data_IF_216956480992
#
_entry.id   IF_216956480992
#
_cell.length_a   1.000
_cell.length_b   1.000
_cell.length_c   1.000
_cell.angle_alpha   90.00
_cell.angle_beta   90.00
_cell.angle_gamma   90.00
#
_symmetry.space_group_name_H-M   'P 1'
#
loop_
_entity.id
_entity.type
_entity.pdbx_description
1 polymer ?
#
# COMPACT_ATOMS: atom_id res chain seq x y z
N UNK A 1 -30.02 7.51 38.35
CA UNK A 1 -28.64 8.07 38.29
C UNK A 1 -28.15 7.07 37.90
N UNK A 2 -27.77 7.32 36.30
CA UNK A 2 -27.75 6.43 35.03
C UNK A 2 -26.96 5.71 34.59
N UNK A 3 -26.96 4.85 33.57
CA UNK A 3 -25.83 4.04 33.54
C UNK A 3 -25.15 4.86 32.27
N UNK A 4 -25.58 5.65 31.99
CA UNK A 4 -24.66 6.30 31.09
C UNK A 4 -23.39 7.56 31.45
N UNK A 5 -23.75 8.10 33.11
CA UNK A 5 -22.74 8.49 33.50
C UNK A 5 -21.53 7.57 34.10
N UNK A 6 -21.76 6.29 34.20
CA UNK A 6 -20.91 5.68 34.82
C UNK A 6 -19.82 5.42 33.66
N UNK A 7 -20.68 5.12 32.35
CA UNK A 7 -20.13 4.97 30.71
C UNK A 7 -19.00 5.77 30.62
N UNK A 8 -19.15 7.07 30.66
CA UNK A 8 -18.33 8.07 29.97
C UNK A 8 -17.15 8.26 31.41
N UNK A 9 -17.53 8.12 32.75
CA UNK A 9 -15.97 8.17 33.40
C UNK A 9 -15.32 7.13 33.52
N UNK A 10 -15.73 5.88 32.87
CA UNK A 10 -15.04 5.03 33.03
C UNK A 10 -13.78 5.66 31.52
N UNK A 11 -14.75 5.57 30.68
CA UNK A 11 -14.12 6.25 29.39
C UNK A 11 -12.65 7.07 29.32
N UNK A 12 -13.29 8.51 30.51
CA UNK A 12 -12.30 9.44 30.65
C UNK A 12 -10.75 8.48 31.49
N UNK A 13 -11.35 8.06 32.18
CA UNK A 13 -10.27 7.17 33.32
C UNK A 13 -9.56 6.23 32.29
N UNK A 14 -10.22 6.01 31.47
CA UNK A 14 -8.72 5.02 30.28
C UNK A 14 -8.64 6.17 29.59
N UNK A 15 -8.89 6.82 29.02
CA UNK A 15 -8.09 8.21 28.10
C UNK A 15 -7.01 8.81 28.94
N UNK A 16 -7.41 8.98 30.19
CA UNK A 16 -6.06 9.67 30.59
C UNK A 16 -5.23 8.69 31.46
N UNK A 17 -5.40 7.43 31.74
CA UNK A 17 -4.38 6.36 31.42
C UNK A 17 -3.49 6.27 30.15
N UNK A 18 -4.90 5.80 29.44
CA UNK A 18 -3.67 5.69 28.15
C UNK A 18 -2.50 6.15 27.62
N UNK A 19 -3.03 7.95 27.35
CA UNK A 19 -2.35 9.40 27.62
C UNK A 19 -0.63 9.13 28.36
N UNK A 20 -1.02 9.06 29.54
CA UNK A 20 -0.15 8.82 30.55
C UNK A 20 0.96 7.46 29.95
N UNK A 21 0.40 6.87 29.64
CA UNK A 21 1.67 5.34 29.39
C UNK A 21 1.99 5.58 28.09
N UNK A 22 1.46 6.48 27.48
CA UNK A 22 2.52 7.03 25.85
C UNK A 22 3.40 7.84 26.18
N UNK A 23 3.07 8.76 27.75
CA UNK A 23 3.87 10.31 27.91
C UNK A 23 5.00 9.30 28.68
N UNK A 24 5.06 8.16 29.18
CA UNK A 24 5.78 7.82 29.81
C UNK A 24 6.84 6.98 28.96
N UNK A 25 6.46 6.00 28.20
CA UNK A 25 6.53 5.35 27.59
C UNK A 25 6.68 4.57 26.30
N UNK A 26 6.39 5.77 25.89
CA UNK A 26 6.03 5.98 24.12
C UNK A 26 7.50 5.92 23.77
N UNK A 27 8.65 6.23 24.01
CA UNK A 27 9.98 6.54 23.22
C UNK A 27 10.36 5.09 23.20
N UNK A 28 9.78 3.69 23.68
CA UNK A 28 10.63 2.68 23.74
C UNK A 28 9.56 2.15 22.71
N UNK A 29 8.71 2.78 22.13
CA UNK A 29 7.80 1.95 21.16
C UNK A 29 8.43 1.82 20.02
N UNK A 30 8.38 0.83 19.16
CA UNK A 30 9.40 0.90 17.30
C UNK A 30 8.30 0.70 16.90
N UNK A 31 7.22 -0.15 16.89
CA UNK A 31 6.38 -0.81 16.20
C UNK A 31 4.95 -0.50 16.62
N UNK A 32 4.18 0.68 16.19
CA UNK A 32 3.05 0.86 16.14
C UNK A 32 1.87 0.48 15.72
N UNK A 33 1.23 -0.65 16.04
CA UNK A 33 -0.20 -0.63 15.36
C UNK A 33 -1.62 -0.06 16.28
N UNK A 34 -2.08 0.93 15.16
CA UNK A 34 -3.40 1.96 15.43
C UNK A 34 -4.63 1.33 14.86
N UNK A 35 -5.43 0.67 15.65
CA UNK A 35 -7.24 0.94 15.72
C UNK A 35 -8.10 1.47 16.08
N UNK A 36 -7.51 2.18 17.04
CA UNK A 36 -8.23 3.33 18.26
C UNK A 36 -7.71 4.39 17.77
N UNK A 37 -8.47 5.75 17.98
CA UNK A 37 -8.25 7.30 17.42
C UNK A 37 -7.97 7.48 18.84
N UNK A 38 -8.08 7.76 20.21
CA UNK A 38 -7.20 7.36 21.17
C UNK A 38 -6.02 7.21 21.31
N UNK A 39 -5.63 5.69 20.70
CA UNK A 39 -4.26 5.31 20.52
C UNK A 39 -3.43 6.56 19.72
N UNK A 40 -3.85 6.70 18.78
CA UNK A 40 -3.46 7.81 17.60
C UNK A 40 -2.63 9.28 17.95
N UNK A 41 -3.84 9.56 18.86
CA UNK A 41 -3.95 10.54 19.71
C UNK A 41 -2.62 10.47 20.62
N UNK A 42 -2.94 9.85 22.04
CA UNK A 42 -2.09 9.98 22.64
C UNK A 42 -0.41 9.26 22.04
N UNK A 43 -0.46 8.64 20.94
CA UNK A 43 1.22 8.14 20.38
C UNK A 43 1.73 9.87 20.08
N UNK A 44 0.70 10.80 19.44
CA UNK A 44 1.22 11.63 18.60
C UNK A 44 1.27 13.14 19.71
N UNK A 45 0.88 12.93 21.02
CA UNK A 45 1.14 14.11 22.04
C UNK A 45 2.49 14.72 22.26
N UNK A 46 3.61 13.91 21.91
CA UNK A 46 4.65 14.25 22.28
C UNK A 46 5.12 15.39 21.61
N UNK A 47 4.35 16.00 20.60
CA UNK A 47 4.63 17.26 19.78
C UNK A 47 4.13 18.74 19.93
N UNK A 48 3.59 18.60 21.33
CA UNK A 48 2.52 19.63 21.37
C UNK A 48 2.91 20.57 23.03
N UNK A 49 3.26 19.28 23.89
CA UNK A 49 3.79 19.76 24.65
C UNK A 49 5.09 21.26 24.83
N UNK A 50 4.43 21.99 24.67
CA UNK A 50 5.55 23.25 25.02
C UNK A 50 6.79 22.84 26.51
N UNK A 51 7.72 23.50 26.33
CA UNK A 51 8.91 23.30 26.61
C UNK A 51 9.29 23.33 28.62
N UNK A 52 7.48 23.52 29.26
CA UNK A 52 8.09 23.82 30.39
C UNK A 52 8.27 22.85 31.37
N UNK A 53 8.29 21.89 30.76
CA UNK A 53 8.30 20.78 32.11
C UNK A 53 8.95 19.56 31.82
N UNK A 54 10.33 19.27 30.19
CA UNK A 54 11.37 18.80 30.49
C UNK A 54 11.28 16.72 29.77
N UNK A 55 9.45 16.38 30.34
CA UNK A 55 9.24 15.16 29.86
C UNK A 55 8.67 15.38 28.04
N UNK A 56 9.55 14.81 27.41
CA UNK A 56 9.79 14.51 25.99
C UNK A 56 8.62 13.22 25.88
N UNK A 57 7.25 13.39 26.05
CA UNK A 57 6.45 12.43 25.70
C UNK A 57 6.01 12.00 24.31
N UNK A 58 5.59 10.19 24.27
CA UNK A 58 5.17 9.80 23.17
C UNK A 58 6.23 9.32 22.01
N UNK A 59 5.44 9.01 21.02
CA UNK A 59 6.24 8.10 19.77
C UNK A 59 7.32 8.59 18.80
N UNK A 60 8.59 8.44 19.27
CA UNK A 60 9.80 9.12 18.18
C UNK A 60 10.88 8.23 18.27
N UNK A 61 10.41 7.26 18.38
CA UNK A 61 11.41 5.80 17.61
C UNK A 61 10.88 4.99 16.89
N UNK A 62 9.50 5.28 16.24
CA UNK A 62 8.96 4.30 15.28
C UNK A 62 9.95 3.63 14.45
N UNK A 63 9.72 2.44 14.05
CA UNK A 63 10.35 1.73 12.68
C UNK A 63 9.48 1.22 11.94
N UNK A 64 7.93 1.17 12.74
CA UNK A 64 6.67 0.27 11.55
C UNK A 64 5.67 1.46 12.60
N UNK A 65 4.69 1.86 11.09
CA UNK A 65 3.64 2.21 11.77
C UNK A 65 2.39 1.64 11.02
N UNK A 66 1.19 1.25 11.79
CA UNK A 66 0.44 0.39 10.87
C UNK A 66 -1.18 1.12 11.51
N UNK A 67 -1.88 1.77 10.37
CA UNK A 67 -3.17 2.47 11.19
C UNK A 67 -3.85 1.79 10.33
N UNK A 68 -4.67 0.56 10.65
CA UNK A 68 -5.85 0.00 9.98
C UNK A 68 -7.28 -0.09 10.73
N UNK A 69 -8.02 0.87 9.82
CA UNK A 69 -9.43 0.73 10.25
C UNK A 69 -9.84 1.97 11.34
N UNK A 70 -9.09 2.48 11.59
CA UNK A 70 -8.73 4.05 12.69
C UNK A 70 -10.33 4.53 12.47
N UNK A 71 -11.00 4.61 10.97
CA UNK A 71 -12.15 5.19 10.85
C UNK A 71 -13.49 4.67 10.98
N UNK A 72 -13.30 3.23 11.12
CA UNK A 72 -14.83 2.20 10.85
C UNK A 72 -15.25 2.45 12.37
N UNK A 73 -14.89 3.14 13.14
CA UNK A 73 -15.45 2.62 14.64
C UNK A 73 -16.19 4.20 15.19
N UNK A 74 -17.17 4.40 14.35
CA UNK A 74 -18.61 5.80 14.81
C UNK A 74 -19.06 5.80 16.33
N UNK A 75 -18.17 5.25 17.05
CA UNK A 75 -19.38 5.17 18.48
C UNK A 75 -18.58 5.71 19.78
N UNK A 76 -17.20 6.54 19.72
CA UNK A 76 -16.44 6.88 20.90
C UNK A 76 -18.09 8.09 20.98
N UNK A 77 -18.02 8.55 22.43
CA UNK A 77 -19.17 9.53 22.48
C UNK A 77 -18.55 10.84 22.04
N UNK A 78 -19.04 11.98 22.04
CA UNK A 78 -18.79 12.95 21.28
C UNK A 78 -18.33 13.94 22.58
N UNK A 79 -18.41 13.72 23.69
CA UNK A 79 -17.40 14.76 24.67
C UNK A 79 -16.05 14.75 24.40
N UNK A 80 -16.01 16.17 24.64
CA UNK A 80 -14.04 16.71 24.67
C UNK A 80 -13.29 16.86 23.57
N UNK A 81 -14.05 17.06 22.67
CA UNK A 81 -13.03 17.78 21.90
C UNK A 81 -13.75 19.78 21.43
N UNK A 82 -12.92 20.15 23.30
CA UNK A 82 -12.89 21.28 23.47
C UNK A 82 -12.66 22.12 22.11
N UNK A 83 -12.67 23.19 21.87
CA UNK A 83 -12.81 24.64 20.85
C UNK A 83 -10.80 24.29 21.06
N UNK A 84 -9.90 23.93 20.13
CA UNK A 84 -8.73 23.09 19.51
C UNK A 84 -8.56 24.41 19.13
N UNK A 85 -7.67 25.50 19.59
CA UNK A 85 -7.06 26.11 18.30
C UNK A 85 -6.42 25.61 17.94
N UNK A 86 -6.10 24.82 17.53
CA UNK A 86 -5.41 24.24 15.99
C UNK A 86 -5.44 25.03 15.31
N UNK A 87 -4.47 25.83 15.18
CA UNK A 87 -3.25 27.02 13.94
C UNK A 87 -2.71 25.56 12.93
N UNK A 88 -3.68 24.79 12.75
CA UNK A 88 -2.98 24.14 11.33
C UNK A 88 -2.69 24.80 10.24
N UNK A 89 -1.35 24.94 10.00
CA UNK A 89 -1.00 25.44 8.60
C UNK A 89 -1.47 25.37 7.09
N UNK A 90 -1.76 24.03 7.31
CA UNK A 90 -2.32 23.47 5.78
C UNK A 90 -4.16 23.57 6.02
N UNK A 91 -4.79 24.88 6.97
CA UNK A 91 -6.14 24.98 6.72
C UNK A 91 -5.95 26.31 5.75
N UNK A 92 -6.55 25.89 4.77
CA UNK A 92 -6.96 27.73 3.32
C UNK A 92 -7.73 28.05 4.05
N UNK A 93 -7.57 29.39 4.51
CA UNK A 93 -8.85 30.41 5.60
C UNK A 93 -9.62 30.77 4.46
N UNK A 94 -9.91 30.23 3.23
CA UNK A 94 -11.08 30.86 1.98
C UNK A 94 -11.96 29.50 2.02
N UNK A 95 -11.78 28.52 2.85
CA UNK A 95 -13.07 27.33 3.23
C UNK A 95 -13.87 27.33 4.40
N UNK A 96 -13.58 28.59 5.17
CA UNK A 96 -14.12 28.99 6.19
C UNK A 96 -15.83 28.88 6.46
N UNK A 97 -16.33 28.74 4.80
CA UNK A 97 -17.94 28.70 4.83
C UNK A 97 -18.68 27.65 4.38
N UNK A 98 -18.27 26.17 4.33
CA UNK A 98 -18.62 25.11 4.69
C UNK A 98 -18.86 24.50 5.68
N UNK A 99 -20.08 24.23 6.15
CA UNK A 99 -20.44 23.57 7.79
C UNK A 99 -19.61 21.70 7.08
N UNK A 100 -18.57 21.97 7.35
CA UNK A 100 -17.94 20.63 7.37
C UNK A 100 -18.81 19.94 8.54
N UNK A 101 -19.22 18.68 8.41
CA UNK A 101 -19.83 17.82 9.55
C UNK A 101 -18.66 17.30 10.36
N UNK A 102 -19.07 17.38 12.27
CA UNK A 102 -18.12 17.08 12.72
C UNK A 102 -17.18 15.91 12.71
N UNK A 103 -18.27 14.79 11.69
CA UNK A 103 -17.24 13.88 11.34
C UNK A 103 -16.04 13.76 10.55
N UNK A 104 -16.57 14.58 9.73
CA UNK A 104 -15.18 15.16 8.85
C UNK A 104 -14.30 15.79 9.56
N UNK A 105 -14.19 16.83 10.20
CA UNK A 105 -13.14 17.69 11.28
C UNK A 105 -12.47 16.71 11.99
N UNK A 106 -13.33 15.72 12.98
CA UNK A 106 -12.07 14.30 13.48
C UNK A 106 -11.69 13.82 12.82
N UNK A 107 -12.34 13.73 11.55
CA UNK A 107 -11.59 11.92 10.68
C UNK A 107 -10.19 13.42 9.77
N UNK A 108 -10.35 14.33 9.79
CA UNK A 108 -9.04 15.37 9.05
C UNK A 108 -8.14 15.80 10.46
N UNK A 109 -8.94 15.61 11.80
CA UNK A 109 -7.62 15.56 13.14
C UNK A 109 -7.11 14.99 13.03
N UNK A 110 -7.88 13.40 13.00
CA UNK A 110 -6.93 11.91 13.79
C UNK A 110 -5.42 11.87 12.11
N UNK A 111 -6.04 12.19 10.58
CA UNK A 111 -5.65 12.12 9.98
C UNK A 111 -4.12 13.49 10.21
N UNK A 112 -4.24 14.92 10.92
CA UNK A 112 -3.50 15.34 11.47
C UNK A 112 -2.01 14.70 12.27
N UNK A 113 -3.39 14.15 13.52
CA UNK A 113 -2.04 13.00 14.15
C UNK A 113 -1.21 12.72 13.35
N UNK A 114 -1.88 11.42 12.31
CA UNK A 114 -0.81 10.20 12.06
C UNK A 114 -0.13 10.57 11.52
N UNK A 115 -0.29 11.94 10.60
CA UNK A 115 1.34 12.79 9.62
C UNK A 115 1.74 13.35 10.97
N UNK A 116 1.56 13.58 11.77
CA UNK A 116 2.62 14.38 12.70
C UNK A 116 3.36 13.44 13.04
N UNK A 117 2.65 12.01 13.84
CA UNK A 117 3.77 10.94 14.10
C UNK A 117 4.41 10.61 12.70
N UNK A 118 4.56 10.39 11.92
CA UNK A 118 5.14 9.94 10.26
C UNK A 118 6.62 10.99 10.70
N UNK A 119 6.24 12.46 10.58
CA UNK A 119 6.78 13.49 10.53
C UNK A 119 8.10 13.09 11.89
N UNK A 120 7.62 12.93 13.10
CA UNK A 120 8.57 12.96 14.26
C UNK A 120 9.24 11.98 14.26
N UNK A 121 9.18 10.84 13.39
CA UNK A 121 9.41 9.42 13.01
C UNK A 121 10.65 9.51 12.14
N UNK A 122 11.65 9.84 11.55
CA UNK A 122 12.36 10.23 10.38
C UNK A 122 13.29 8.58 9.94
N UNK A 123 13.16 7.35 10.67
CA UNK A 123 13.72 6.27 11.13
C UNK A 123 12.23 5.32 11.26
N UNK A 124 11.27 5.68 9.85
CA UNK A 124 10.72 4.77 9.79
C UNK A 124 10.66 3.84 8.31
N UNK A 125 10.60 2.75 8.55
CA UNK A 125 11.23 1.68 7.67
C UNK A 125 9.55 1.07 6.76
N UNK A 126 8.35 0.98 7.63
CA UNK A 126 7.36 0.51 6.86
C UNK A 126 6.30 1.42 7.57
N UNK A 127 5.32 1.80 6.54
CA UNK A 127 4.02 2.49 6.75
C UNK A 127 3.03 1.79 6.00
N UNK A 128 2.07 1.66 7.17
CA UNK A 128 0.68 0.77 6.49
C UNK A 128 -0.67 1.32 6.65
N UNK A 129 -1.19 1.39 5.19
CA UNK A 129 -2.44 2.60 5.37
C UNK A 129 -3.56 1.87 4.78
N UNK A 130 -4.93 1.66 6.06
CA UNK A 130 -6.12 0.65 5.54
C UNK A 130 -6.37 1.48 4.27
N UNK A 131 -7.67 0.95 3.78
CA UNK A 131 -8.59 1.13 2.63
C UNK A 131 -9.35 2.73 2.55
N UNK A 132 -9.21 3.20 3.71
CA UNK A 132 -10.14 4.49 3.75
C UNK A 132 -9.74 5.75 4.72
N UNK A 133 -8.42 5.75 5.13
CA UNK A 133 -8.01 6.16 6.13
C UNK A 133 -7.87 7.27 6.82
N UNK A 134 -6.35 7.75 5.88
CA UNK A 134 -6.01 9.03 6.66
C UNK A 134 -5.17 10.30 5.59
N UNK A 135 -4.88 9.48 4.19
CA UNK A 135 -4.67 10.52 2.80
C UNK A 135 -5.44 11.57 2.58
N UNK A 136 -6.87 10.74 2.22
CA UNK A 136 -7.85 12.09 1.70
C UNK A 136 -8.31 13.46 2.15
N UNK A 137 -7.81 13.22 3.43
CA UNK A 137 -8.37 14.35 4.42
C UNK A 137 -7.03 15.33 4.56
N UNK A 138 -6.25 15.26 4.07
CA UNK A 138 -4.74 15.95 3.84
C UNK A 138 -4.78 16.24 2.65
N UNK A 139 -4.22 17.57 1.87
CA UNK A 139 -3.58 17.85 0.70
C UNK A 139 -2.38 16.74 0.65
N UNK A 140 -2.35 16.51 -1.26
CA UNK A 140 -1.64 15.11 -1.68
C UNK A 140 -0.11 16.34 -1.33
N UNK A 141 0.11 16.78 -1.47
CA UNK A 141 1.59 17.85 -1.57
C UNK A 141 2.27 17.76 -0.27
N UNK A 142 1.36 17.93 0.92
CA UNK A 142 1.42 17.68 2.20
C UNK A 142 2.02 16.29 2.72
N UNK A 143 1.14 15.46 2.39
CA UNK A 143 1.38 13.90 2.33
C UNK A 143 2.94 13.29 1.81
N UNK A 144 3.12 14.10 0.40
CA UNK A 144 3.91 13.45 -0.13
C UNK A 144 5.19 14.27 0.49
N UNK A 145 5.17 15.40 0.43
CA UNK A 145 6.60 15.89 1.01
C UNK A 145 6.55 15.18 2.66
N UNK A 146 6.26 14.97 3.80
CA UNK A 146 6.01 14.50 4.75
C UNK A 146 6.99 13.04 4.51
N UNK A 147 6.06 12.33 3.37
CA UNK A 147 6.75 10.97 3.02
C UNK A 147 8.20 10.94 2.26
N UNK A 148 8.55 12.08 1.25
CA UNK A 148 10.01 12.50 0.99
C UNK A 148 10.97 12.92 1.98
N UNK A 149 10.41 12.96 3.51
CA UNK A 149 11.85 13.14 4.67
C UNK A 149 11.87 11.78 5.15
N UNK A 150 11.40 10.48 4.67
CA UNK A 150 11.14 9.51 5.32
C UNK A 150 12.55 8.66 4.50
N UNK A 151 13.56 9.21 4.13
CA UNK A 151 14.73 8.19 3.56
C UNK A 151 15.17 6.74 4.13
N UNK A 152 14.63 6.03 5.12
CA UNK A 152 14.72 5.12 5.42
C UNK A 152 13.55 3.86 4.80
N UNK A 153 12.48 4.88 4.58
CA UNK A 153 10.84 4.14 4.03
C UNK A 153 11.34 2.87 2.64
N UNK A 154 11.27 1.59 3.27
CA UNK A 154 11.42 0.61 2.80
C UNK A 154 9.92 0.16 2.17
N UNK A 155 8.81 0.08 2.72
CA UNK A 155 7.61 -0.79 2.79
C UNK A 155 6.42 0.35 2.61
N UNK A 156 6.03 0.51 2.19
CA UNK A 156 4.32 1.41 2.06
C UNK A 156 3.10 0.50 1.54
N UNK A 157 2.25 0.60 2.55
CA UNK A 157 1.12 0.10 2.03
C UNK A 157 0.23 0.56 2.05
N UNK A 158 -0.40 1.65 0.73
CA UNK A 158 -1.52 2.18 0.78
C UNK A 158 -3.05 1.86 0.48
N UNK A 159 -4.03 2.11 1.17
CA UNK A 159 -5.77 1.73 0.49
C UNK A 159 -5.62 2.02 -0.72
N UNK A 160 -7.16 2.82 -0.86
CA UNK A 160 -7.63 3.62 -1.78
C UNK A 160 -7.06 4.77 -1.54
N UNK A 161 -6.13 5.25 -2.85
CA UNK A 161 -5.71 6.52 -2.59
C UNK A 161 -6.06 7.15 -4.11
N UNK A 162 -5.49 8.64 -3.98
CA UNK A 162 -5.77 9.23 -5.27
C UNK A 162 -4.47 9.68 -5.73
N UNK A 163 -3.29 9.13 -4.95
CA UNK A 163 -1.75 9.47 -5.47
C UNK A 163 -1.66 8.94 -6.75
N UNK A 164 -1.28 9.63 -7.48
CA UNK A 164 -0.43 9.46 -8.78
C UNK A 164 1.21 8.40 -8.38
N UNK A 165 1.18 7.24 -8.91
CA UNK A 165 2.19 6.45 -8.58
C UNK A 165 3.66 6.82 -9.03
N UNK A 166 3.43 7.87 -9.82
CA UNK A 166 4.48 8.28 -10.54
C UNK A 166 5.29 9.83 -9.55
N UNK A 167 4.12 10.45 -9.18
CA UNK A 167 4.22 10.94 -8.02
C UNK A 167 5.07 10.70 -6.38
N UNK A 168 4.51 9.62 -6.14
CA UNK A 168 4.93 8.79 -4.81
C UNK A 168 6.05 8.22 -5.27
N UNK A 169 6.52 7.14 -6.02
CA UNK A 169 7.41 6.65 -6.36
C UNK A 169 9.13 7.86 -6.80
N UNK A 170 8.96 9.29 -7.68
CA UNK A 170 9.52 9.76 -7.21
C UNK A 170 9.50 10.65 -6.22
N UNK A 171 8.75 10.73 -5.20
CA UNK A 171 9.25 10.97 -3.75
C UNK A 171 9.87 10.02 -2.97
N UNK A 172 10.02 8.79 -3.15
CA UNK A 172 10.66 7.84 -2.18
C UNK A 172 11.15 6.95 -3.15
N UNK A 173 12.39 7.35 -3.75
CA UNK A 173 13.43 6.46 -4.54
C UNK A 173 13.84 5.11 -3.81
N UNK A 174 13.60 5.59 -2.68
CA UNK A 174 14.70 4.45 -2.04
C UNK A 174 13.66 3.16 -1.56
N UNK A 175 12.33 3.03 -2.10
CA UNK A 175 11.19 2.32 -2.11
C UNK A 175 11.44 0.74 -2.70
N UNK A 176 10.80 -0.31 -2.03
CA UNK A 176 11.48 -1.80 -2.32
C UNK A 176 10.19 -2.41 -2.41
N UNK A 177 9.20 -1.93 -1.99
CA UNK A 177 7.74 -2.84 -1.92
C UNK A 177 6.76 -1.26 -1.17
N UNK A 178 5.83 -1.87 -2.46
CA UNK A 178 4.40 -0.75 -2.61
C UNK A 178 3.09 -1.68 -2.92
N UNK A 179 2.45 -1.68 -2.13
CA UNK A 179 0.98 -1.98 -2.30
C UNK A 179 -0.03 -0.37 -2.52
N UNK A 180 -0.55 -1.04 -3.35
CA UNK A 180 -1.49 0.05 -3.50
C UNK A 180 -3.04 -0.29 -4.06
N UNK A 181 -4.54 0.43 -3.58
CA UNK A 181 -5.67 0.25 -4.27
C UNK A 181 -6.13 1.25 -5.59
N UNK A 182 -6.72 0.46 -6.51
CA UNK A 182 -7.78 1.49 -7.53
C UNK A 182 -6.22 2.92 -7.71
N UNK A 183 -5.18 2.48 -8.55
CA UNK A 183 -4.63 3.48 -9.63
C UNK A 183 -5.49 4.01 -10.93
N UNK A 184 -6.61 4.56 -10.96
CA UNK A 184 -7.51 5.24 -11.68
C UNK A 184 -6.82 5.50 -13.12
N UNK A 185 -5.74 6.45 -12.67
CA UNK A 185 -4.82 7.10 -13.29
C UNK A 185 -3.53 7.01 -13.20
N UNK A 186 -2.68 5.67 -13.22
CA UNK A 186 -1.25 5.21 -13.64
C UNK A 186 -1.23 6.22 -15.08
N UNK A 187 -0.70 7.44 -14.73
CA UNK A 187 0.24 7.80 -15.60
C UNK A 187 1.32 6.86 -15.90
N UNK A 188 2.31 7.08 -17.20
CA UNK A 188 3.41 6.99 -17.93
C UNK A 188 4.08 7.24 -16.85
N UNK A 189 4.83 5.86 -15.81
CA UNK A 189 6.26 5.86 -15.51
C UNK A 189 6.93 6.80 -16.49
N UNK A 190 7.80 7.97 -15.80
CA UNK A 190 8.80 8.46 -17.02
C UNK A 190 10.05 8.32 -16.11
N UNK A 191 10.50 7.70 -15.64
CA UNK A 191 11.49 7.15 -15.17
C UNK A 191 12.01 5.81 -14.16
N UNK A 192 13.00 5.24 -14.03
CA UNK A 192 12.99 3.81 -13.60
C UNK A 192 13.56 4.07 -12.20
N UNK A 193 12.80 3.20 -11.75
CA UNK A 193 12.92 2.80 -10.29
C UNK A 193 12.98 1.48 -9.62
N UNK A 194 14.98 1.62 -9.60
CA UNK A 194 15.75 0.31 -9.71
C UNK A 194 15.18 -0.34 -8.14
N UNK A 195 15.11 0.39 -7.38
CA UNK A 195 14.67 0.01 -5.64
C UNK A 195 13.77 -0.94 -5.65
N UNK A 196 12.26 -0.68 -6.68
CA UNK A 196 11.13 -1.50 -6.34
C UNK A 196 10.93 -3.08 -6.57
N UNK A 197 11.18 -3.88 -5.61
CA UNK A 197 11.45 -4.97 -5.78
C UNK A 197 9.76 -6.30 -5.79
N UNK A 198 8.84 -4.93 -5.22
CA UNK A 198 7.89 -5.84 -4.93
C UNK A 198 6.43 -4.51 -5.25
N UNK A 199 5.72 -5.23 -5.96
CA UNK A 199 4.69 -4.42 -6.61
C UNK A 199 3.10 -5.35 -6.50
N UNK A 200 2.34 -4.72 -5.54
CA UNK A 200 1.23 -5.16 -5.21
C UNK A 200 -0.14 -3.86 -5.55
N UNK A 201 -0.83 -4.54 -7.03
CA UNK A 201 -1.98 -3.61 -7.59
C UNK A 201 -2.93 -4.22 -7.55
N UNK A 202 -3.79 -3.54 -6.16
CA UNK A 202 -5.43 -4.20 -6.07
C UNK A 202 -5.92 -3.21 -7.02
N UNK A 203 -6.25 -3.43 -8.39
CA UNK A 203 -7.09 -3.05 -8.71
C UNK A 203 -6.57 -4.33 -10.34
N UNK A 204 -7.74 -3.50 -11.64
CA UNK A 204 -7.67 -3.99 -12.85
C UNK A 204 -6.89 -3.06 -13.62
N UNK A 205 -5.71 -3.49 -14.49
CA UNK A 205 -4.93 -2.62 -15.13
C UNK A 205 -5.35 -3.28 -16.63
N UNK A 206 -4.95 -2.06 -17.76
CA UNK A 206 -4.64 -2.11 -18.89
C UNK A 206 -3.18 -2.30 -19.39
N UNK A 207 -3.43 -3.76 -20.30
CA UNK A 207 -2.07 -4.13 -20.91
C UNK A 207 -0.98 -3.48 -21.08
N UNK A 208 -1.27 -2.26 -22.43
CA UNK A 208 -0.54 -1.42 -22.85
C UNK A 208 0.52 -0.22 -21.24
N UNK A 209 -0.44 -0.17 -20.44
CA UNK A 209 -0.29 0.65 -19.23
C UNK A 209 1.04 -0.13 -18.44
N UNK A 210 0.21 -1.41 -18.17
CA UNK A 210 1.38 -2.74 -17.25
C UNK A 210 2.56 -2.56 -17.64
N UNK A 211 2.28 -3.03 -19.07
CA UNK A 211 3.82 -3.32 -19.94
C UNK A 211 4.66 -1.84 -20.00
N UNK A 212 4.03 -0.47 -20.06
CA UNK A 212 5.04 0.46 -19.47
C UNK A 212 5.47 0.94 -18.10
N UNK A 213 4.57 0.38 -16.92
CA UNK A 213 5.19 0.09 -15.94
C UNK A 213 5.89 -0.88 -15.34
N UNK A 214 6.08 -2.26 -16.13
CA UNK A 214 6.80 -2.87 -15.98
C UNK A 214 8.40 -2.25 -16.66
N UNK A 215 8.68 -1.53 -18.02
CA UNK A 215 9.58 -1.31 -18.92
C UNK A 215 10.69 -0.13 -17.45
N UNK A 216 9.57 0.60 -16.94
CA UNK A 216 10.25 1.59 -15.12
C UNK A 216 10.61 0.91 -14.58
N UNK A 217 10.32 -0.48 -14.06
CA UNK A 217 10.59 -1.10 -12.75
C UNK A 217 11.63 -2.55 -13.16
N UNK A 218 13.03 -2.03 -13.77
CA UNK A 218 13.68 -2.84 -13.74
C UNK A 218 14.27 -4.03 -12.79
N UNK A 219 14.09 -3.40 -11.96
CA UNK A 219 14.31 -4.16 -10.45
C UNK A 219 13.42 -5.06 -10.01
N UNK A 220 12.27 -5.03 -10.63
CA UNK A 220 10.93 -5.63 -10.02
C UNK A 220 10.88 -7.23 -9.86
N UNK A 221 11.12 -7.90 -8.98
CA UNK A 221 11.16 -9.53 -8.85
C UNK A 221 9.49 -10.11 -8.73
N UNK A 222 8.63 -9.25 -7.34
CA UNK A 222 7.42 -10.06 -7.38
C UNK A 222 5.59 -8.36 -8.07
N UNK A 223 5.23 -8.88 -8.77
CA UNK A 223 4.27 -8.68 -9.47
C UNK A 223 3.07 -9.40 -9.34
N UNK A 224 1.35 -8.24 -8.04
CA UNK A 224 0.42 -9.14 -7.80
C UNK A 224 -0.10 -7.66 -8.52
N UNK A 225 -1.75 -8.53 -8.52
CA UNK A 225 -2.51 -7.64 -9.80
C UNK A 225 -3.75 -8.42 -9.20
N UNK A 226 -4.56 -7.78 -9.43
CA UNK A 226 -6.27 -8.31 -9.16
C UNK A 226 -6.22 -8.47 -10.89
N UNK A 227 -6.59 -7.83 -11.81
CA UNK A 227 -6.75 -8.12 -12.99
C UNK A 227 -5.75 -7.53 -13.95
N UNK A 228 -6.39 -8.07 -15.78
CA UNK A 228 -5.46 -7.73 -16.65
C UNK A 228 -6.65 -7.16 -17.62
N UNK A 229 -6.80 -6.26 -18.14
CA UNK A 229 -8.22 -5.85 -18.83
C UNK A 229 -7.68 -5.24 -20.42
N UNK A 230 -7.79 -5.74 -21.69
CA UNK A 230 -7.68 -5.42 -22.81
C UNK A 230 -8.85 -4.45 -22.99
N UNK A 231 -7.98 -3.06 -23.41
CA UNK A 231 -8.24 -1.73 -23.69
C UNK A 231 -9.22 -2.17 -25.15
N UNK A 232 -8.83 -2.86 -26.09
CA UNK A 232 -8.63 -3.17 -27.28
C UNK A 232 -10.69 -2.94 -28.09
N UNK A 233 -11.41 -2.86 -27.31
CA UNK A 233 -12.49 -2.77 -27.81
C UNK A 233 -12.58 -1.29 -28.73
N UNK A 234 -11.82 -0.35 -28.96
CA UNK A 234 -11.70 0.71 -29.58
C UNK A 234 -10.62 0.56 -30.16
N UNK A 235 -9.60 0.21 -29.84
CA UNK A 235 -8.19 0.40 -31.15
C UNK A 235 -7.74 -0.22 -31.71
N UNK A 236 -7.32 -0.43 -33.06
CA UNK A 236 -7.37 -1.07 -33.86
C UNK A 236 -6.27 -2.39 -33.75
N UNK A 237 -5.40 -1.88 -33.06
CA UNK A 237 -4.21 -2.68 -32.58
C UNK A 237 -4.18 -4.18 -31.69
N UNK A 238 -4.01 -5.60 -32.07
CA UNK A 238 -4.47 -6.60 -31.34
C UNK A 238 -3.67 -6.48 -30.17
N UNK A 239 -3.93 -7.68 -28.95
CA UNK A 239 -2.92 -7.77 -27.79
C UNK A 239 -1.61 -8.19 -28.27
N UNK A 240 -1.57 -9.36 -29.15
CA UNK A 240 -0.59 -10.06 -29.55
C UNK A 240 0.55 -9.18 -30.00
N UNK A 241 0.33 -8.34 -31.01
CA UNK A 241 1.69 -6.97 -31.48
C UNK A 241 1.84 -6.11 -30.64
N UNK A 242 1.00 -6.02 -29.69
CA UNK A 242 1.74 -5.11 -28.16
C UNK A 242 2.37 -6.04 -27.65
N UNK A 243 2.19 -6.94 -27.05
CA UNK A 243 2.96 -8.26 -26.54
C UNK A 243 4.73 -8.67 -27.32
N UNK A 244 4.48 -8.53 -28.73
CA UNK A 244 5.24 -8.64 -29.78
C UNK A 244 6.71 -8.14 -29.61
N UNK A 245 6.24 -6.84 -29.80
CA UNK A 245 6.81 -5.24 -29.67
C UNK A 245 7.61 -5.14 -28.59
N UNK A 246 7.11 -5.61 -27.64
CA UNK A 246 7.40 -5.47 -25.96
C UNK A 246 8.89 -6.48 -25.46
N UNK A 247 10.03 -5.86 -24.57
CA UNK A 247 11.18 -6.59 -24.44
C UNK A 247 10.87 -7.62 -23.14
N UNK A 248 11.48 -8.98 -23.18
CA UNK A 248 11.20 -9.50 -22.30
C UNK A 248 11.50 -9.12 -20.78
N UNK A 249 10.75 -9.14 -19.42
CA UNK A 249 10.98 -8.66 -18.33
C UNK A 249 11.45 -10.27 -16.73
N UNK A 250 13.24 -10.72 -17.28
CA UNK A 250 13.57 -12.08 -17.02
C UNK A 250 13.76 -11.60 -15.36
N UNK A 251 13.44 -10.38 -14.69
CA UNK A 251 14.06 -10.27 -13.71
C UNK A 251 12.97 -10.69 -12.65
N UNK A 252 11.26 -10.92 -12.89
CA UNK A 252 9.82 -10.92 -12.52
C UNK A 252 10.43 -12.27 -11.94
N UNK A 253 9.86 -12.72 -11.16
CA UNK A 253 10.38 -13.88 -10.36
C UNK A 253 8.87 -14.27 -10.02
N UNK A 254 8.27 -13.92 -9.05
CA UNK A 254 6.74 -13.85 -8.59
C UNK A 254 5.51 -13.68 -9.85
N UNK A 255 4.34 -14.48 -10.30
CA UNK A 255 3.78 -13.27 -10.21
C UNK A 255 2.45 -14.05 -10.25
N UNK A 256 1.53 -13.54 -9.30
CA UNK A 256 0.07 -13.38 -8.93
C UNK A 256 -1.09 -12.23 -9.64
N UNK A 257 -1.29 -12.96 -10.00
CA UNK A 257 -3.61 -12.90 -9.98
C UNK A 257 -5.01 -13.60 -9.11
N UNK A 258 -4.91 -12.44 -8.42
CA UNK A 258 -6.15 -12.60 -7.51
C UNK A 258 -7.36 -12.60 -7.69
N UNK A 259 -8.02 -12.11 -8.74
CA UNK A 259 -9.20 -11.85 -9.25
C UNK A 259 -9.91 -12.47 -9.94
N UNK A 260 -11.00 -12.40 -10.24
CA UNK A 260 -12.18 -12.86 -10.64
C UNK A 260 -11.66 -13.24 -12.52
N UNK A 261 -12.85 -14.52 -12.76
CA UNK A 261 -12.15 -15.62 -14.31
C UNK A 261 -12.57 -14.64 -15.52
N UNK A 262 -12.65 -13.12 -15.50
CA UNK A 262 -12.67 -12.44 -16.69
C UNK A 262 -11.36 -12.13 -17.18
N UNK A 263 -10.61 -12.89 -16.67
CA UNK A 263 -9.47 -12.33 -17.10
C UNK A 263 -8.91 -13.17 -18.64
N UNK A 264 -8.78 -12.25 -19.59
CA UNK A 264 -8.86 -13.37 -20.72
C UNK A 264 -7.38 -14.37 -20.72
N UNK A 265 -7.88 -15.26 -20.84
CA UNK A 265 -6.61 -17.14 -20.88
C UNK A 265 -5.71 -16.42 -21.66
N UNK A 266 -6.07 -15.68 -22.95
CA UNK A 266 -5.23 -15.51 -23.45
C UNK A 266 -4.52 -14.38 -23.78
N UNK A 267 -4.80 -13.67 -22.68
CA UNK A 267 -4.32 -12.26 -22.57
C UNK A 267 -2.98 -12.56 -21.02
N UNK A 268 -3.48 -13.18 -20.14
CA UNK A 268 -2.06 -14.07 -19.60
C UNK A 268 -1.17 -15.01 -20.53
N UNK A 269 -2.04 -15.75 -20.98
CA UNK A 269 -0.73 -16.35 -21.77
C UNK A 269 0.01 -15.48 -23.04
N UNK A 270 -0.53 -14.27 -23.39
CA UNK A 270 0.23 -13.57 -24.21
C UNK A 270 1.89 -13.15 -22.90
N UNK A 271 0.96 -12.52 -21.76
CA UNK A 271 1.73 -11.65 -20.31
C UNK A 271 2.60 -12.49 -19.89
N UNK A 272 2.48 -13.94 -19.74
CA UNK A 272 3.66 -14.52 -19.41
C UNK A 272 5.15 -15.21 -20.58
N UNK A 273 4.86 -15.00 -21.83
CA UNK A 273 5.60 -15.18 -22.62
C UNK A 273 6.96 -13.81 -22.22
N UNK A 274 6.44 -13.02 -21.52
CA UNK A 274 7.51 -11.74 -21.63
C UNK A 274 8.07 -12.04 -20.17
N UNK A 275 8.00 -13.19 -19.33
CA UNK A 275 8.41 -13.59 -17.72
C UNK A 275 9.42 -14.83 -17.60
N UNK A 276 10.40 -14.89 -18.92
CA UNK A 276 11.37 -16.02 -18.82
C UNK A 276 11.90 -16.55 -17.85
N UNK A 277 11.84 -15.65 -16.87
CA UNK A 277 12.62 -15.70 -15.77
C UNK A 277 11.70 -16.00 -14.49
N UNK A 278 10.32 -16.61 -14.43
CA UNK A 278 9.55 -17.02 -13.64
C UNK A 278 9.83 -18.04 -12.92
N UNK A 279 9.20 -18.13 -11.48
CA UNK A 279 9.86 -19.14 -10.93
C UNK A 279 8.70 -19.50 -10.43
N UNK A 280 7.25 -18.48 -9.49
CA UNK A 280 6.24 -18.61 -9.10
C UNK A 280 5.18 -18.04 -10.07
N UNK A 281 4.26 -18.87 -9.85
CA UNK A 281 2.91 -18.03 -10.48
C UNK A 281 1.78 -18.19 -9.84
N UNK A 282 0.80 -17.84 -8.97
CA UNK A 282 -0.25 -17.92 -8.22
C UNK A 282 -1.53 -17.61 -9.26
N UNK A 283 -2.80 -18.47 -9.31
CA UNK A 283 -4.06 -17.43 -9.98
C UNK A 283 -4.98 -18.67 -9.49
N UNK A 284 -6.46 -18.30 -10.00
CA UNK A 284 -7.26 -19.29 -9.71
C UNK A 284 -7.50 -20.19 -10.33
N UNK A 285 -7.70 -19.85 -11.65
CA UNK A 285 -7.48 -21.43 -13.01
C UNK A 285 -6.28 -20.14 -14.01
N UNK A 286 -5.71 -22.06 -14.32
CA UNK A 286 -4.96 -22.21 -15.42
C UNK A 286 -5.21 -22.30 -16.57
N UNK A 287 -5.38 -21.80 -17.79
CA UNK A 287 -6.08 -22.61 -18.89
C UNK A 287 -5.02 -23.29 -19.22
N UNK A 288 -5.25 -24.39 -20.18
CA UNK A 288 -4.52 -25.01 -21.13
C UNK A 288 -3.49 -24.51 -21.90
N UNK A 289 -4.19 -23.50 -22.76
CA UNK A 289 -3.30 -22.50 -23.42
C UNK A 289 -2.59 -21.75 -22.49
N UNK A 290 -2.69 -21.13 -21.17
CA UNK A 290 -1.42 -20.47 -20.74
C UNK A 290 -0.62 -21.85 -20.31
N UNK A 291 -0.87 -22.94 -19.58
CA UNK A 291 -0.25 -23.83 -19.13
C UNK A 291 0.75 -24.45 -20.30
N UNK A 292 0.43 -24.12 -21.51
CA UNK A 292 1.45 -24.59 -22.93
C UNK A 292 2.69 -23.13 -23.32
N UNK A 293 2.19 -22.01 -22.50
CA UNK A 293 2.73 -20.93 -22.82
C UNK A 293 3.73 -20.97 -21.63
N UNK A 294 3.42 -20.94 -20.78
CA UNK A 294 4.66 -21.63 -19.21
C UNK A 294 5.16 -22.12 -19.36
N UNK A 295 4.97 -23.42 -20.02
CA UNK A 295 5.97 -24.82 -20.51
C UNK A 295 7.20 -24.79 -21.58
N UNK A 296 6.62 -23.83 -22.45
CA UNK A 296 7.42 -23.29 -23.55
C UNK A 296 8.26 -22.21 -23.01
N UNK A 297 7.97 -21.59 -21.96
CA UNK A 297 9.24 -20.07 -21.96
C UNK A 297 9.00 -19.61 -20.43
N UNK A 298 8.55 -20.53 -19.75
CA UNK A 298 9.24 -20.31 -18.47
C UNK A 298 10.04 -21.95 -17.57
N UNK A 299 10.87 -22.03 -18.22
CA UNK A 299 11.54 -23.46 -17.72
C UNK A 299 12.09 -23.45 -16.50
N UNK A 300 12.31 -22.49 -15.17
CA UNK A 300 12.82 -22.44 -14.20
C UNK A 300 11.36 -22.65 -13.45
N UNK A 301 10.27 -22.15 -13.41
CA UNK A 301 8.74 -22.42 -13.24
C UNK A 301 9.12 -23.77 -11.75
N UNK A 302 8.82 -23.25 -10.65
CA UNK A 302 9.01 -24.48 -9.36
C UNK A 302 7.85 -24.37 -8.52
N UNK A 303 7.35 -23.08 -8.40
CA UNK A 303 5.75 -23.14 -7.56
C UNK A 303 4.62 -22.61 -8.79
N UNK A 304 3.31 -23.72 -8.98
CA UNK A 304 2.12 -23.40 -9.14
C UNK A 304 1.20 -23.15 -8.39
N UNK A 305 1.00 -22.42 -7.80
CA UNK A 305 -0.83 -22.21 -7.37
C UNK A 305 -2.04 -21.53 -8.06
N UNK A 306 -2.70 -22.77 -8.46
CA UNK A 306 -3.98 -22.98 -8.83
C UNK A 306 -4.83 -24.13 -7.96
N UNK A 307 -6.50 -23.82 -7.86
CA UNK A 307 -7.02 -23.99 -7.35
C UNK A 307 -7.38 -25.98 -7.15
N UNK A 308 -6.67 -26.68 -8.06
CA UNK A 308 -6.38 -27.62 -8.92
C UNK A 308 -5.21 -28.20 -8.35
N UNK A 309 -5.21 -29.21 -7.16
CA UNK A 309 -4.32 -29.49 -6.16
C UNK A 309 -3.66 -30.29 -7.50
N UNK A 310 -3.51 -30.17 -8.74
CA UNK A 310 -2.45 -31.85 -9.73
C UNK A 310 -1.00 -30.96 -9.52
N UNK A 311 0.10 -31.82 -9.22
CA UNK A 311 1.32 -32.18 -8.97
C UNK A 311 2.07 -31.42 -10.55
N UNK A 312 1.73 -30.73 -11.46
CA UNK A 312 1.52 -30.58 -13.18
C UNK A 312 3.56 -30.03 -12.88
N UNK A 313 3.50 -29.52 -11.34
CA UNK A 313 4.83 -28.74 -11.19
C UNK A 313 6.11 -29.97 -11.51
N UNK A 314 6.20 -31.26 -11.17
CA UNK A 314 6.85 -32.16 -10.95
C UNK A 314 7.80 -32.82 -12.39
N UNK A 315 6.44 -32.40 -13.64
CA UNK A 315 6.59 -32.29 -15.08
C UNK A 315 8.37 -31.26 -15.59
N UNK A 316 7.95 -30.26 -14.90
CA UNK A 316 9.37 -29.31 -15.12
C UNK A 316 10.39 -29.26 -14.50
N UNK A 317 10.46 -30.02 -13.00
CA UNK A 317 11.38 -30.66 -12.31
C UNK A 317 12.02 -31.79 -13.22
N UNK A 318 11.60 -32.41 -13.68
CA UNK A 318 12.11 -33.90 -14.81
C UNK A 318 12.13 -33.23 -15.92
N UNK A 319 11.94 -32.39 -16.49
CA UNK A 319 12.35 -31.42 -17.67
C UNK A 319 13.98 -31.26 -17.10
N UNK A 320 13.83 -30.34 -16.18
CA UNK A 320 15.32 -30.11 -15.79
C UNK A 320 16.33 -31.32 -15.36
N UNK A 321 16.02 -32.00 -14.89
CA UNK A 321 16.56 -33.07 -14.48
C UNK A 321 17.50 -33.97 -15.71
N UNK A 322 16.19 -34.20 -16.65
CA UNK A 322 17.00 -34.61 -17.69
C UNK A 322 17.42 -34.10 -18.51
N UNK A 323 17.55 -32.57 -18.70
CA UNK A 323 18.68 -31.57 -19.82
C UNK A 323 20.16 -31.57 -18.60
N UNK A 324 20.28 -31.48 -17.31
CA UNK A 324 21.24 -31.67 -16.80
C UNK A 324 22.09 -32.93 -17.21
N UNK A 325 21.38 -34.37 -17.60
CA UNK A 325 22.26 -35.13 -18.01
C UNK A 325 23.01 -35.45 -19.43
N UNK A 326 22.18 -34.32 -20.29
CA UNK A 326 22.43 -34.36 -21.28
C UNK A 326 23.82 -33.34 -21.82
N UNK A 327 24.35 -32.32 -20.45
CA UNK A 327 24.62 -31.56 -20.80
C UNK A 327 26.40 -32.29 -19.89
#
# INVERSE_FOLDING_TARGET
>A
MDEYYLNNHAMDETNEWIKTIFQKYGHHIRHLYVHWELVLEAASLSTRSTVTEGRRGGCRNLLSLCAVDVMSYILLPKTVLGPMDLQLPWLPEDRKEVLLSEEYLNRRHLAGCFWLLVRHNPGLVDIILSRNGLLGYLPDEYNLETLSRLTQLKELYIGRSAFDIQMLLGALPQLEQLQCHGLEEVSILQQNYDCLRYLNYRGSVHLPKLLNILRQLPGLEELRLTGVVNQTLKTATPASEVVAASAPFPQLKEFRLDGSPLADDMLIALLVTLFPGLLKISMSKVSDATMKVLWEHCFYLDSLHDFNKDDRISAWRKRRAKDVRCN
#
